data_IF_864455170233
#
_entry.id   IF_864455170233
#
_cell.length_a   1.000
_cell.length_b   1.000
_cell.length_c   1.000
_cell.angle_alpha   90.00
_cell.angle_beta   90.00
_cell.angle_gamma   90.00
#
_symmetry.space_group_name_H-M   'P 1'
#
loop_
_entity.id
_entity.type
_entity.pdbx_description
1 polymer ?
#
# COMPACT_ATOMS: atom_id res chain seq x y z
N UNK A 1 -19.48 12.32 22.64
CA UNK A 1 -19.96 10.83 22.26
C UNK A 1 -18.39 10.41 21.79
N UNK A 2 -17.53 9.12 22.62
CA UNK A 2 -16.54 8.64 22.55
C UNK A 2 -16.50 8.04 21.25
N UNK A 3 -15.77 8.24 20.45
CA UNK A 3 -15.49 7.09 18.76
C UNK A 3 -14.74 5.88 19.31
N UNK A 4 -15.61 4.67 19.36
CA UNK A 4 -14.94 3.41 19.40
C UNK A 4 -13.73 3.07 18.79
N UNK A 5 -12.95 2.38 19.74
CA UNK A 5 -11.21 2.44 19.69
C UNK A 5 -11.19 1.95 18.17
N UNK A 6 -11.71 0.42 17.60
CA UNK A 6 -11.38 0.09 16.57
C UNK A 6 -11.89 1.37 14.92
N UNK A 7 -13.30 2.00 15.37
CA UNK A 7 -13.69 3.20 14.54
C UNK A 7 -12.51 4.07 14.17
N UNK A 8 -11.56 4.56 15.24
CA UNK A 8 -11.00 5.58 15.27
C UNK A 8 -9.23 4.88 14.90
N UNK A 9 -8.97 3.92 14.79
CA UNK A 9 -7.75 3.24 14.17
C UNK A 9 -8.19 3.33 12.89
N UNK A 10 -9.10 2.78 12.31
CA UNK A 10 -9.83 2.72 11.06
C UNK A 10 -9.75 3.59 10.44
N UNK A 11 -10.16 5.15 10.96
CA UNK A 11 -10.32 6.55 10.18
C UNK A 11 -8.73 6.67 10.69
N UNK A 12 -7.90 6.72 11.21
CA UNK A 12 -6.71 7.04 11.36
C UNK A 12 -5.72 5.93 10.53
N UNK A 13 -6.26 5.09 9.88
CA UNK A 13 -5.20 4.48 9.12
C UNK A 13 -5.62 4.82 7.51
N UNK A 14 -7.15 4.94 7.14
CA UNK A 14 -7.02 5.53 6.08
C UNK A 14 -6.71 7.23 5.47
N UNK A 15 -6.56 8.08 6.87
CA UNK A 15 -6.65 9.49 6.77
C UNK A 15 -5.09 9.47 6.20
N UNK A 16 -4.17 8.86 7.81
CA UNK A 16 -2.50 8.65 7.43
C UNK A 16 -2.05 8.39 6.43
N UNK A 17 -2.75 6.81 5.93
CA UNK A 17 -1.60 5.71 4.45
C UNK A 17 -2.39 7.05 3.36
N UNK A 18 -3.30 8.09 3.34
CA UNK A 18 -3.51 9.14 2.48
C UNK A 18 -2.17 10.07 2.34
N UNK A 19 -2.50 10.61 3.30
CA UNK A 19 -0.87 11.37 3.51
C UNK A 19 0.43 11.03 3.43
N UNK A 20 0.52 10.26 3.89
CA UNK A 20 2.06 9.26 3.55
C UNK A 20 2.45 8.79 2.30
N UNK A 21 1.00 8.37 1.88
CA UNK A 21 0.89 7.82 0.52
C UNK A 21 0.85 8.75 -0.57
N UNK A 22 0.44 10.40 -0.20
CA UNK A 22 0.56 11.69 -1.12
C UNK A 22 1.74 11.78 -1.11
N UNK A 23 2.91 11.59 -0.38
CA UNK A 23 3.87 12.07 -0.19
C UNK A 23 5.07 10.84 -0.56
N UNK A 24 4.78 9.95 -0.14
CA UNK A 24 6.26 8.93 -0.38
C UNK A 24 5.59 8.00 -1.84
N UNK A 25 4.12 7.74 -1.90
CA UNK A 25 4.17 7.42 -3.04
C UNK A 25 3.73 7.95 -4.21
N UNK A 26 3.17 8.97 -3.95
CA UNK A 26 2.72 10.05 -4.95
C UNK A 26 4.06 11.13 -5.62
N UNK A 27 4.60 11.78 -4.79
CA UNK A 27 5.64 12.42 -4.99
C UNK A 27 6.96 11.60 -4.82
N UNK A 28 7.08 10.71 -3.98
CA UNK A 28 8.36 9.94 -3.81
C UNK A 28 8.55 9.05 -5.51
N UNK A 29 7.31 8.64 -6.22
CA UNK A 29 7.57 8.22 -7.00
C UNK A 29 7.90 9.22 -8.06
N UNK A 30 7.28 10.11 -8.36
CA UNK A 30 7.70 11.11 -9.38
C UNK A 30 9.47 11.41 -9.16
N UNK A 31 9.80 11.43 -7.86
CA UNK A 31 11.13 11.93 -7.68
C UNK A 31 12.00 10.82 -8.52
N UNK A 32 11.72 9.38 -7.98
CA UNK A 32 12.01 8.15 -8.23
C UNK A 32 12.31 8.13 -9.83
N UNK A 33 11.10 7.90 -10.49
CA UNK A 33 11.04 8.58 -12.04
C UNK A 33 11.72 9.35 -12.49
N UNK A 34 12.03 10.76 -12.20
CA UNK A 34 13.04 11.87 -12.48
C UNK A 34 14.61 11.24 -12.09
N UNK A 35 15.02 10.75 -11.33
CA UNK A 35 16.32 10.35 -11.06
C UNK A 35 16.65 9.12 -12.27
N UNK A 36 16.04 8.53 -12.19
CA UNK A 36 15.75 7.17 -13.29
C UNK A 36 16.18 7.81 -14.63
N UNK A 37 15.14 9.10 -15.11
CA UNK A 37 15.66 9.32 -16.20
C UNK A 37 16.84 9.94 -16.55
N UNK A 38 17.24 10.46 -15.16
CA UNK A 38 18.91 11.21 -15.47
C UNK A 38 19.83 10.20 -15.66
N UNK A 39 19.63 9.07 -14.74
CA UNK A 39 20.53 8.12 -14.66
C UNK A 39 20.62 7.51 -16.23
N UNK A 40 19.66 7.22 -16.59
CA UNK A 40 19.75 6.16 -18.40
C UNK A 40 20.36 7.35 -19.27
N UNK A 41 20.16 8.39 -18.75
CA UNK A 41 21.43 9.77 -19.63
C UNK A 41 20.01 10.60 -21.02
N UNK A 42 20.78 10.73 -22.00
CA UNK A 42 20.05 11.74 -23.11
C UNK A 42 19.78 10.75 -24.01
N UNK A 43 19.64 9.87 -24.46
CA UNK A 43 19.42 8.44 -25.12
C UNK A 43 18.16 8.57 -25.01
N UNK A 44 17.49 7.99 -24.05
CA UNK A 44 16.21 7.67 -23.70
C UNK A 44 15.37 9.07 -23.60
N UNK A 45 15.49 10.26 -23.41
CA UNK A 45 14.60 11.69 -22.90
C UNK A 45 13.63 11.80 -24.55
N UNK A 46 12.85 12.00 -23.79
CA UNK A 46 11.73 12.35 -25.09
C UNK A 46 10.56 10.86 -25.35
N UNK A 47 11.45 9.64 -24.89
CA UNK A 47 10.52 8.22 -25.81
C UNK A 47 9.92 8.05 -24.84
N UNK A 48 8.59 7.60 -25.73
CA UNK A 48 6.96 7.78 -25.05
C UNK A 48 7.18 5.99 -24.57
N UNK A 49 6.47 6.54 -23.28
CA UNK A 49 5.90 5.02 -22.20
C UNK A 49 5.10 4.45 -22.60
N UNK A 50 4.87 3.25 -21.56
CA UNK A 50 3.58 2.39 -22.41
C UNK A 50 2.51 3.26 -22.30
N UNK A 51 2.11 4.35 -20.75
CA UNK A 51 1.14 5.05 -20.44
C UNK A 51 0.94 6.20 -21.21
N UNK A 52 1.78 6.71 -22.22
CA UNK A 52 1.89 7.80 -23.06
C UNK A 52 2.43 8.69 -22.70
N UNK A 53 3.43 8.37 -21.09
CA UNK A 53 4.14 9.69 -20.44
C UNK A 53 5.48 10.17 -21.38
N UNK A 54 6.18 10.93 -21.95
CA UNK A 54 7.58 11.01 -22.23
C UNK A 54 8.25 10.60 -21.17
N UNK A 55 9.59 10.43 -21.41
CA UNK A 55 10.61 10.17 -20.59
C UNK A 55 11.36 11.35 -20.05
N UNK A 56 11.70 11.94 -18.75
CA UNK A 56 12.30 12.73 -18.48
C UNK A 56 11.28 14.09 -18.42
N UNK A 57 9.84 14.60 -19.34
CA UNK A 57 9.03 15.25 -18.55
C UNK A 57 7.88 15.47 -17.44
N UNK A 58 7.82 16.27 -16.87
CA UNK A 58 6.74 16.66 -16.01
C UNK A 58 5.83 16.97 -15.82
N UNK A 59 4.43 15.97 -16.60
CA UNK A 59 3.25 16.08 -16.69
C UNK A 59 2.31 16.83 -15.68
N UNK A 60 1.54 17.68 -15.49
CA UNK A 60 0.35 17.76 -14.90
C UNK A 60 -0.49 16.87 -14.47
N UNK A 61 -1.04 16.28 -15.71
CA UNK A 61 -2.08 14.94 -15.35
C UNK A 61 -0.93 13.93 -15.44
N UNK A 62 0.35 12.92 -15.47
CA UNK A 62 0.74 12.15 -14.83
C UNK A 62 0.96 12.41 -13.64
N UNK A 63 1.26 13.51 -12.93
CA UNK A 63 2.02 14.07 -11.47
C UNK A 63 0.40 13.44 -10.94
N UNK A 64 -1.01 14.03 -11.18
CA UNK A 64 -2.18 14.08 -10.64
C UNK A 64 -2.26 12.59 -10.31
N UNK A 65 -2.05 12.22 -11.81
CA UNK A 65 -2.33 10.35 -12.21
C UNK A 65 -1.43 9.76 -10.54
N UNK A 66 -0.25 9.94 -10.67
CA UNK A 66 0.57 9.15 -9.66
C UNK A 66 -0.34 9.58 -8.14
N UNK A 67 -0.22 10.59 -7.82
CA UNK A 67 -0.74 11.19 -6.57
C UNK A 67 -2.24 10.55 -6.50
N UNK A 68 -3.07 10.18 -7.17
CA UNK A 68 -3.97 9.65 -7.21
C UNK A 68 -3.92 8.19 -6.67
N UNK A 69 -3.53 7.70 -7.61
CA UNK A 69 -3.42 6.16 -7.51
C UNK A 69 -2.17 5.88 -6.46
N UNK A 70 -1.14 6.10 -7.08
CA UNK A 70 0.04 5.86 -6.08
C UNK A 70 0.26 6.20 -4.64
N UNK A 71 -0.07 7.69 -4.58
CA UNK A 71 -0.54 8.33 -3.40
C UNK A 71 -2.08 8.05 -2.35
N UNK A 72 -3.22 8.52 -3.11
CA UNK A 72 -4.37 8.52 -2.26
C UNK A 72 -4.80 6.88 -2.00
N UNK A 73 -5.10 6.25 -3.53
CA UNK A 73 -5.47 5.16 -3.30
C UNK A 73 -4.22 3.98 -2.48
N UNK A 74 -3.45 3.92 -2.93
CA UNK A 74 -2.35 2.43 -2.63
C UNK A 74 -2.28 2.95 -0.62
N UNK A 75 -2.13 4.46 -0.62
CA UNK A 75 -1.61 5.05 0.59
C UNK A 75 -2.89 4.47 1.34
N UNK A 76 -4.53 5.05 1.36
CA UNK A 76 -5.20 4.49 2.04
C UNK A 76 -4.89 2.68 2.18
N UNK A 77 -5.37 1.96 1.45
CA UNK A 77 -5.16 0.40 1.42
C UNK A 77 -4.01 0.00 2.42
N UNK A 78 -2.79 1.23 2.38
CA UNK A 78 -1.69 0.39 2.79
C UNK A 78 -1.78 0.90 4.43
N UNK A 79 -2.68 1.92 4.62
CA UNK A 79 -3.09 2.78 6.14
C UNK A 79 -4.00 1.55 6.96
N UNK A 80 -5.02 0.95 5.98
CA UNK A 80 -5.82 0.18 6.32
C UNK A 80 -5.31 -1.12 7.02
N UNK A 81 -4.44 -1.78 5.61
CA UNK A 81 -3.91 -2.51 6.29
C UNK A 81 -3.21 -2.80 7.54
N UNK A 82 -2.16 -1.57 7.38
CA UNK A 82 -1.18 -1.33 9.03
C UNK A 82 -2.35 -1.38 10.04
N UNK A 83 -3.84 -0.72 10.00
CA UNK A 83 -4.73 -0.21 11.22
C UNK A 83 -4.78 -2.21 11.64
N UNK A 84 -5.70 -2.89 10.66
CA UNK A 84 -5.78 -3.89 10.85
C UNK A 84 -4.74 -5.24 11.79
N UNK A 85 -3.08 -4.60 10.53
CA UNK A 85 -1.81 -5.84 11.53
C UNK A 85 -1.92 -4.83 12.66
N UNK A 86 -1.58 -4.09 13.06
CA UNK A 86 -1.34 -3.25 14.06
C UNK A 86 -0.80 -3.79 15.79
N UNK A 87 -1.85 -5.14 15.83
CA UNK A 87 -1.72 -5.54 17.07
C UNK A 87 -0.50 -6.75 16.97
N UNK A 88 -0.84 -6.79 15.53
CA UNK A 88 0.56 -8.50 15.49
C UNK A 88 2.00 -7.63 15.74
N UNK A 89 2.20 -5.95 14.35
CA UNK A 89 3.20 -5.22 14.67
C UNK A 89 3.87 -4.82 15.72
N UNK A 90 2.90 -5.07 16.63
CA UNK A 90 3.23 -3.91 17.99
C UNK A 90 4.61 -4.86 18.92
N UNK A 91 4.86 -5.84 18.79
CA UNK A 91 5.37 -7.07 19.53
C UNK A 91 7.13 -6.55 18.73
N UNK A 92 7.04 -6.25 17.44
CA UNK A 92 8.44 -5.42 17.15
C UNK A 92 8.86 -3.87 17.57
N UNK A 93 8.29 -3.05 18.17
CA UNK A 93 8.76 -2.17 18.87
C UNK A 93 9.14 -1.22 17.89
N UNK A 94 10.30 -0.47 17.92
CA UNK A 94 10.47 0.90 16.66
C UNK A 94 10.44 0.29 15.50
N UNK A 95 10.43 -1.14 15.34
CA UNK A 95 10.58 -1.76 13.70
C UNK A 95 9.91 -1.76 13.04
N UNK A 96 8.40 -2.00 13.88
CA UNK A 96 7.37 -2.42 13.22
C UNK A 96 7.08 -1.63 12.34
N UNK A 97 7.57 -0.54 11.78
CA UNK A 97 7.18 0.53 10.97
C UNK A 97 7.92 -0.06 9.51
N UNK A 98 9.30 -0.50 9.60
CA UNK A 98 10.20 -0.97 8.56
C UNK A 98 9.63 -2.56 8.52
N UNK A 99 9.41 -3.00 9.37
CA UNK A 99 8.71 -4.65 8.85
C UNK A 99 7.36 -4.73 8.38
N UNK A 100 6.52 -3.31 8.61
CA UNK A 100 5.52 -3.78 7.64
C UNK A 100 5.71 -3.20 6.11
N UNK A 101 6.55 -1.93 5.90
CA UNK A 101 6.94 -1.61 5.14
C UNK A 101 7.81 -3.05 4.27
N UNK A 102 8.78 -3.74 4.47
CA UNK A 102 9.05 -4.51 3.62
C UNK A 102 8.05 -5.41 3.79
N UNK A 103 7.03 -6.13 4.54
CA UNK A 103 5.95 -6.73 4.29
C UNK A 103 4.59 -6.23 3.33
N UNK A 104 4.68 -5.38 3.32
CA UNK A 104 4.04 -4.61 2.07
C UNK A 104 4.98 -4.48 0.45
N UNK A 105 6.01 -4.39 0.79
CA UNK A 105 6.96 -4.76 -0.57
C UNK A 105 6.68 -6.18 -0.93
N UNK A 106 6.95 -7.30 0.18
CA UNK A 106 6.76 -8.72 -0.39
C UNK A 106 5.12 -8.75 -1.01
N UNK A 107 4.22 -8.60 -0.07
CA UNK A 107 2.65 -8.27 -0.79
C UNK A 107 2.33 -7.48 -1.70
N UNK A 108 2.52 -6.26 -2.25
CA UNK A 108 2.55 -5.38 -3.53
C UNK A 108 3.21 -4.82 -4.01
N UNK A 109 4.57 -5.12 -4.27
CA UNK A 109 5.70 -5.26 -4.58
C UNK A 109 5.90 -5.30 -6.53
N UNK A 110 5.32 -6.86 -6.57
CA UNK A 110 4.99 -7.09 -7.89
C UNK A 110 4.01 -5.83 -8.75
N UNK A 111 2.99 -5.52 -7.85
CA UNK A 111 2.39 -4.02 -8.50
C UNK A 111 2.89 -3.09 -8.78
N UNK A 112 3.98 -3.13 -8.57
CA UNK A 112 4.76 -2.17 -9.13
C UNK A 112 6.22 -2.18 -10.22
N UNK A 113 6.98 -3.58 -9.70
CA UNK A 113 7.83 -4.25 -10.22
C UNK A 113 7.47 -4.88 -11.20
N UNK A 114 7.07 -4.60 -12.61
CA UNK A 114 6.19 -5.62 -13.18
C UNK A 114 7.45 -5.42 -14.88
N UNK A 115 7.66 -6.44 -15.04
CA UNK A 115 8.01 -6.86 -16.45
C UNK A 115 7.17 -6.24 -17.53
N UNK A 116 6.12 -5.97 -17.62
CA UNK A 116 5.67 -5.67 -18.85
C UNK A 116 5.48 -3.55 -18.85
N UNK A 117 5.70 -3.25 -17.51
CA UNK A 117 5.88 -1.75 -17.61
C UNK A 117 7.35 -1.75 -17.96
N UNK A 118 7.54 -0.72 -19.24
CA UNK A 118 8.39 -0.33 -20.08
C UNK A 118 8.99 0.16 -19.41
N UNK A 119 9.08 1.33 -18.39
CA UNK A 119 9.64 2.34 -17.84
C UNK A 119 10.86 1.33 -17.31
N UNK A 120 10.78 -0.01 -17.01
CA UNK A 120 12.36 -1.14 -16.72
C UNK A 120 13.01 -1.25 -17.66
N UNK A 121 12.49 -1.74 -19.01
CA UNK A 121 12.98 -1.96 -19.98
C UNK A 121 13.94 -0.63 -20.85
N UNK A 122 12.99 0.57 -20.82
CA UNK A 122 13.80 1.62 -21.21
C UNK A 122 14.85 2.57 -20.31
N UNK A 123 14.84 2.67 -19.15
CA UNK A 123 15.22 3.49 -17.89
C UNK A 123 16.56 2.61 -17.21
N UNK A 124 17.78 2.68 -18.01
CA UNK A 124 18.83 2.06 -17.86
C UNK A 124 19.73 2.44 -16.81
N UNK A 125 20.54 2.02 -15.31
CA UNK A 125 20.38 0.39 -15.45
C UNK A 125 19.16 -0.10 -14.49
N UNK A 126 18.82 -0.98 -14.68
CA UNK A 126 17.16 -1.53 -14.39
C UNK A 126 17.07 -2.17 -12.72
N UNK A 127 18.43 -2.26 -12.39
CA UNK A 127 19.25 -2.36 -10.84
C UNK A 127 18.84 -1.58 -9.82
N UNK A 128 18.89 0.02 -10.37
CA UNK A 128 18.65 1.25 -9.82
C UNK A 128 17.53 1.43 -9.49
N UNK A 129 16.70 1.49 -10.84
CA UNK A 129 15.12 1.60 -10.36
C UNK A 129 14.73 0.80 -9.83
N UNK A 130 14.41 -0.58 -10.08
CA UNK A 130 13.88 -1.86 -8.97
C UNK A 130 14.29 -1.51 -7.61
N UNK A 131 15.62 -0.80 -7.28
CA UNK A 131 15.78 -0.63 -5.94
C UNK A 131 15.26 0.19 -5.38
N UNK A 132 15.58 1.57 -5.85
CA UNK A 132 14.95 2.99 -6.05
C UNK A 132 13.16 2.59 -5.64
N UNK A 133 12.64 1.99 -6.48
CA UNK A 133 10.90 1.87 -6.44
C UNK A 133 11.04 0.76 -5.09
N UNK A 134 11.57 -0.43 -4.41
CA UNK A 134 11.54 -0.84 -3.54
C UNK A 134 11.85 -0.30 -2.69
N UNK A 135 12.70 0.36 -2.59
CA UNK A 135 13.09 1.87 -1.10
C UNK A 135 11.71 2.59 -0.57
N UNK A 136 10.72 2.72 -1.62
CA UNK A 136 9.23 3.24 -1.34
C UNK A 136 8.61 2.83 -0.12
N UNK A 137 8.43 1.37 0.09
CA UNK A 137 7.61 0.77 0.39
C UNK A 137 7.93 0.53 1.90
N UNK A 138 9.21 0.60 2.32
CA UNK A 138 10.04 0.61 3.77
C UNK A 138 9.89 2.08 4.19
N UNK A 139 10.19 3.04 3.35
CA UNK A 139 10.12 4.48 3.42
C UNK A 139 8.54 4.96 3.79
N UNK A 140 7.68 4.16 3.25
CA UNK A 140 6.11 4.59 3.25
C UNK A 140 5.79 4.12 5.20
N UNK A 141 6.19 2.83 5.63
CA UNK A 141 5.98 2.07 6.46
C UNK A 141 6.59 2.75 7.79
N UNK A 142 7.77 3.33 7.61
CA UNK A 142 8.60 4.00 8.32
C UNK A 142 7.63 5.03 9.05
N UNK A 143 7.46 5.88 7.91
CA UNK A 143 7.07 7.29 7.36
C UNK A 143 5.20 7.15 8.14
N UNK A 144 4.67 6.40 7.81
CA UNK A 144 3.19 5.87 8.44
C UNK A 144 2.73 5.84 9.86
N UNK A 145 3.81 5.02 10.35
CA UNK A 145 3.52 4.90 12.09
C UNK A 145 3.84 5.98 13.00
N UNK A 146 4.45 7.04 12.85
CA UNK A 146 4.34 8.22 13.78
C UNK A 146 3.20 9.04 13.14
N UNK A 147 2.94 9.14 12.25
CA UNK A 147 1.43 9.58 11.56
C UNK A 147 0.41 8.92 12.06
N UNK A 148 0.25 7.67 11.94
CA UNK A 148 -1.02 7.37 12.31
C UNK A 148 -0.87 7.64 13.68
N UNK A 149 0.02 6.94 14.88
CA UNK A 149 0.03 7.61 16.02
C UNK A 149 -0.54 8.71 16.64
N UNK A 150 0.39 9.89 15.74
CA UNK A 150 -0.38 11.73 16.26
C UNK A 150 -1.68 11.43 15.30
N UNK A 151 -2.45 10.77 14.41
CA UNK A 151 -3.58 10.62 14.24
C UNK A 151 -4.64 10.19 14.94
N UNK A 152 -4.35 9.10 15.03
CA UNK A 152 -5.59 8.34 16.85
C UNK A 152 -5.07 9.46 18.00
N UNK A 153 -4.14 9.86 18.07
CA UNK A 153 -4.34 10.78 19.43
C UNK A 153 -4.90 12.31 18.90
N UNK A 154 -4.91 12.50 18.16
CA UNK A 154 -5.72 13.62 17.52
C UNK A 154 -7.36 13.08 17.51
N UNK A 155 -7.73 12.37 17.14
CA UNK A 155 -8.92 11.84 16.82
C UNK A 155 -9.87 11.12 18.55
N UNK A 156 -8.70 11.23 19.71
CA UNK A 156 -9.03 11.05 20.37
C UNK A 156 -9.36 12.01 21.29
N UNK A 157 -9.18 13.32 21.41
CA UNK A 157 -9.55 14.38 21.83
C UNK A 157 -11.21 14.53 21.87
N UNK A 158 -11.94 14.42 21.05
CA UNK A 158 -13.48 14.27 21.21
C UNK A 158 -14.16 15.66 20.54
N UNK A 159 -13.65 16.27 19.81
CA UNK A 159 -13.72 17.81 19.70
C UNK A 159 -14.67 17.46 18.04
N UNK A 160 -15.66 18.11 17.44
CA UNK A 160 -16.23 18.18 16.72
C UNK A 160 -15.32 17.99 15.09
N UNK A 161 -14.50 18.96 14.87
CA UNK A 161 -13.69 18.45 14.17
C UNK A 161 -13.14 17.34 13.97
N UNK A 162 -12.67 16.56 14.93
CA UNK A 162 -12.08 15.02 15.09
C UNK A 162 -13.20 14.25 14.86
N UNK A 163 -14.17 14.71 15.63
CA UNK A 163 -15.37 13.79 14.28
C UNK A 163 -15.72 13.87 13.28
N UNK A 164 -15.33 15.19 12.26
CA UNK A 164 -15.68 15.40 11.16
C UNK A 164 -14.62 14.54 10.54
N UNK A 165 -13.22 14.41 10.56
CA UNK A 165 -12.10 13.65 10.30
C UNK A 165 -12.38 12.41 10.50
N UNK A 166 -12.72 12.03 11.37
CA UNK A 166 -13.04 10.55 11.55
C UNK A 166 -14.52 9.94 10.83
N UNK A 167 -15.28 10.73 10.70
CA UNK A 167 -16.28 10.35 9.47
C UNK A 167 -15.73 10.26 8.17
N UNK A 168 -14.86 11.00 7.35
CA UNK A 168 -13.88 11.49 6.34
C UNK A 168 -13.31 10.02 6.21
N UNK A 169 -12.50 9.88 7.65
CA UNK A 169 -11.47 8.63 6.91
C UNK A 169 -12.62 7.42 7.22
N UNK A 170 -13.51 6.93 7.98
CA UNK A 170 -14.66 5.96 7.57
C UNK A 170 -15.11 6.00 6.37
N UNK A 171 -15.60 7.00 5.73
CA UNK A 171 -16.05 6.99 4.99
C UNK A 171 -15.12 6.50 3.27
N UNK A 172 -14.10 6.93 3.60
CA UNK A 172 -12.85 6.43 2.75
C UNK A 172 -12.29 5.01 2.98
N UNK A 173 -12.60 4.55 4.33
CA UNK A 173 -12.40 3.02 4.45
C UNK A 173 -13.33 2.39 3.46
N UNK A 174 -14.93 2.90 3.77
CA UNK A 174 -15.69 1.89 3.05
C UNK A 174 -15.72 2.17 1.80
N UNK A 175 -15.17 3.08 1.24
CA UNK A 175 -15.51 3.10 -0.38
C UNK A 175 -14.06 2.19 -0.73
N UNK A 176 -12.85 1.88 0.04
CA UNK A 176 -11.89 0.81 -0.45
C UNK A 176 -12.38 0.19 -0.14
N UNK A 177 -13.05 -0.68 0.95
CA UNK A 177 -13.56 -1.74 0.91
C UNK A 177 -14.30 -2.30 -0.10
N UNK A 178 -15.21 -1.26 0.14
CA UNK A 178 -16.16 -1.45 -1.30
C UNK A 178 -15.77 -1.88 -2.51
N UNK A 179 -14.48 -0.71 -2.69
CA UNK A 179 -14.03 -1.27 -4.41
C UNK A 179 -12.99 -2.46 -4.35
N UNK A 180 -12.71 -2.66 -3.17
CA UNK A 180 -11.92 -4.07 -3.15
C UNK A 180 -12.84 -5.15 -3.01
N UNK A 181 -13.85 -5.38 -2.72
CA UNK A 181 -14.88 -6.71 -2.83
C UNK A 181 -15.64 -6.77 -4.56
N UNK A 182 -15.88 -5.05 -4.98
CA UNK A 182 -16.31 -5.14 -6.35
C UNK A 182 -15.32 -6.11 -7.11
N UNK A 183 -14.00 -5.68 -6.82
CA UNK A 183 -12.67 -6.47 -7.62
C UNK A 183 -12.17 -7.39 -7.35
N UNK A 184 -12.69 -7.90 -6.17
CA UNK A 184 -12.88 -9.38 -5.78
C UNK A 184 -14.10 -10.01 -6.26
N UNK A 185 -15.11 -10.18 -6.12
CA UNK A 185 -16.06 -10.43 -7.25
C UNK A 185 -15.78 -10.75 -8.74
N UNK A 186 -15.43 -9.58 -9.22
CA UNK A 186 -14.50 -10.03 -10.92
C UNK A 186 -13.97 -10.97 -10.73
N UNK A 187 -12.81 -10.75 -10.17
CA UNK A 187 -11.61 -11.57 -10.13
C UNK A 187 -12.23 -13.50 -10.11
N UNK A 188 -13.37 -13.33 -8.68
CA UNK A 188 -13.88 -14.74 -8.70
C UNK A 188 -14.78 -15.26 -9.93
N UNK A 189 -15.60 -14.42 -10.86
CA UNK A 189 -16.34 -14.66 -12.32
C UNK A 189 -15.23 -14.85 -13.32
N UNK A 190 -14.28 -14.30 -13.73
CA UNK A 190 -13.38 -14.59 -14.91
C UNK A 190 -11.94 -15.07 -14.34
N UNK A 191 -11.30 -15.50 -14.96
CA UNK A 191 -10.11 -15.83 -14.96
C UNK A 191 -9.04 -14.29 -14.24
N UNK A 192 -8.69 -14.41 -13.15
CA UNK A 192 -8.36 -13.43 -12.96
C UNK A 192 -6.49 -13.03 -13.20
N UNK A 193 -6.08 -12.19 -13.53
CA UNK A 193 -5.12 -11.68 -13.33
C UNK A 193 -4.25 -11.58 -12.08
N UNK A 194 -3.02 -12.11 -12.03
CA UNK A 194 -2.26 -11.59 -10.99
C UNK A 194 -2.12 -10.45 -10.06
N UNK A 195 -2.93 -9.26 -10.53
CA UNK A 195 -2.90 -8.16 -9.63
C UNK A 195 -4.30 -8.08 -9.07
N UNK A 196 -5.60 -8.89 -9.73
CA UNK A 196 -6.89 -9.16 -9.00
C UNK A 196 -6.34 -9.80 -7.78
N UNK A 197 -5.75 -10.65 -8.00
CA UNK A 197 -5.06 -11.74 -7.02
C UNK A 197 -5.12 -11.52 -5.54
N UNK A 198 -3.61 -10.58 -5.82
CA UNK A 198 -3.24 -10.02 -4.93
C UNK A 198 -3.95 -8.80 -4.57
N UNK A 199 -4.68 -7.98 -4.91
CA UNK A 199 -5.66 -7.01 -4.46
C UNK A 199 -7.01 -7.64 -3.74
N UNK A 200 -7.06 -8.87 -3.97
CA UNK A 200 -8.06 -9.70 -3.28
C UNK A 200 -7.46 -10.24 -1.82
N UNK A 201 -6.45 -10.50 -2.41
CA UNK A 201 -5.67 -10.96 -0.48
C UNK A 201 -5.47 -9.49 0.42
N UNK A 202 -5.34 -8.75 -0.34
CA UNK A 202 -4.70 -7.25 0.56
C UNK A 202 -6.33 -7.18 1.22
N UNK A 203 -7.35 -6.70 0.91
CA UNK A 203 -8.47 -6.50 1.21
C UNK A 203 -8.96 -7.87 2.16
N UNK A 204 -8.74 -8.96 1.63
CA UNK A 204 -9.12 -9.88 2.64
C UNK A 204 -8.05 -10.45 4.04
N UNK A 205 -7.08 -9.51 3.90
CA UNK A 205 -6.50 -9.63 5.14
C UNK A 205 -6.51 -8.48 5.68
N UNK A 206 -7.22 -7.12 5.02
CA UNK A 206 -7.47 -5.83 6.02
C UNK A 206 -8.90 -6.79 6.57
N UNK A 207 -10.16 -7.17 6.34
CA UNK A 207 -11.09 -7.29 6.52
C UNK A 207 -10.85 -8.40 7.79
N UNK A 208 -10.41 -9.76 7.54
CA UNK A 208 -9.68 -10.76 8.68
C UNK A 208 -8.99 -9.91 9.66
N UNK A 209 -8.29 -8.96 9.04
CA UNK A 209 -7.69 -7.97 10.81
C UNK A 209 -8.49 -7.45 11.21
N UNK A 210 -9.24 -6.49 10.65
CA UNK A 210 -10.72 -5.90 11.46
C UNK A 210 -11.50 -6.90 12.10
N UNK A 211 -11.82 -7.84 11.32
CA UNK A 211 -12.75 -8.46 11.80
C UNK A 211 -12.21 -9.29 12.55
N UNK A 212 -11.13 -9.48 13.11
CA UNK A 212 -10.36 -10.27 14.54
C UNK A 212 -10.48 -9.56 15.57
N UNK A 213 -10.46 -8.37 15.82
CA UNK A 213 -10.36 -7.16 16.23
C UNK A 213 -11.40 -6.91 16.69
N UNK A 214 -12.49 -7.09 15.70
CA UNK A 214 -13.88 -6.25 16.12
C UNK A 214 -14.67 -7.88 17.09
N UNK A 215 -14.37 -8.66 16.68
CA UNK A 215 -14.63 -9.97 17.77
C UNK A 215 -13.91 -9.97 18.66
N UNK A 216 -12.77 -9.88 18.79
CA UNK A 216 -11.54 -9.44 19.90
C UNK A 216 -11.90 -11.64 20.79
N UNK A 217 -12.03 -11.13 22.01
CA UNK A 217 -11.94 -12.25 23.09
C UNK A 217 -12.57 -13.59 22.28
N UNK A 218 -13.74 -13.15 21.74
CA UNK A 218 -14.73 -14.49 20.99
C UNK A 218 -14.02 -15.25 20.21
N UNK A 219 -13.17 -14.68 19.19
CA UNK A 219 -12.01 -15.51 18.68
C UNK A 219 -10.95 -15.69 18.84
N UNK A 220 -11.07 -15.69 20.39
CA UNK A 220 -9.40 -16.07 20.75
C UNK A 220 -8.82 -17.47 21.18
N UNK A 221 -9.90 -18.33 20.70
CA UNK A 221 -9.27 -19.55 20.23
C UNK A 221 -8.25 -19.96 19.59
N UNK A 222 -7.32 -20.59 19.69
CA UNK A 222 -6.18 -20.74 19.05
C UNK A 222 -6.72 -21.58 17.81
N UNK A 223 -7.62 -22.13 17.24
CA UNK A 223 -7.71 -22.53 15.82
C UNK A 223 -7.68 -21.21 14.89
N UNK A 224 -8.72 -20.42 15.42
CA UNK A 224 -8.84 -19.33 14.80
C UNK A 224 -7.73 -18.26 14.44
N UNK A 225 -6.29 -18.48 15.58
CA UNK A 225 -5.41 -17.68 15.64
C UNK A 225 -4.35 -18.27 14.43
N UNK A 226 -4.46 -19.33 14.35
CA UNK A 226 -3.38 -20.32 13.62
C UNK A 226 -3.71 -19.94 12.18
N UNK A 227 -5.38 -20.20 11.72
CA UNK A 227 -5.99 -19.64 10.42
C UNK A 227 -5.70 -18.22 10.51
N UNK A 228 -5.65 -17.17 10.81
CA UNK A 228 -5.21 -15.61 10.68
C UNK A 228 -3.85 -15.83 10.09
N UNK A 229 -2.81 -16.60 11.10
CA UNK A 229 -1.41 -16.63 10.80
C UNK A 229 -1.12 -17.24 9.77
N UNK A 230 -2.08 -18.76 9.40
CA UNK A 230 -1.83 -19.19 8.06
C UNK A 230 -2.18 -18.14 6.96
N UNK A 231 -3.15 -17.52 6.64
CA UNK A 231 -3.47 -16.87 5.45
C UNK A 231 -2.61 -15.41 5.35
N UNK A 232 -1.88 -14.97 6.93
CA UNK A 232 -0.56 -14.15 6.69
C UNK A 232 -0.01 -14.31 5.95
N UNK A 233 0.72 -15.72 6.37
CA UNK A 233 1.97 -16.15 5.91
C UNK A 233 1.65 -16.42 4.28
N UNK A 234 0.76 -17.40 4.01
CA UNK A 234 0.49 -17.40 2.62
C UNK A 234 0.22 -16.42 1.80
N UNK A 235 0.24 -15.45 2.03
CA UNK A 235 -0.24 -14.24 1.31
C UNK A 235 1.24 -13.41 1.16
N UNK A 236 1.93 -13.38 2.39
CA UNK A 236 3.10 -13.00 2.19
C UNK A 236 4.11 -13.63 0.97
N UNK A 237 4.27 -15.21 1.36
CA UNK A 237 5.07 -16.19 0.70
C UNK A 237 4.16 -15.64 -1.01
N UNK A 238 2.95 -16.07 -1.49
CA UNK A 238 2.45 -16.01 -2.54
C UNK A 238 2.87 -14.40 -2.64
N UNK A 239 2.90 -13.26 -2.49
CA UNK A 239 3.28 -12.02 -2.58
C UNK A 239 4.32 -11.84 -3.05
N UNK A 240 5.55 -12.47 -2.05
CA UNK A 240 6.84 -12.12 -1.99
C UNK A 240 7.17 -13.17 -3.42
N UNK A 241 6.87 -13.62 -3.36
CA UNK A 241 7.69 -14.95 -4.68
C UNK A 241 6.95 -14.00 -5.74
N UNK A 242 6.15 -13.76 -6.57
CA UNK A 242 5.57 -12.81 -7.49
C UNK A 242 6.22 -11.68 -7.55
N UNK A 243 6.71 -10.98 -6.42
CA UNK A 243 7.72 -10.08 -6.19
C UNK A 243 9.24 -10.10 -6.68
N UNK A 244 9.64 -11.30 -6.12
CA UNK A 244 10.62 -11.86 -6.75
C UNK A 244 11.07 -12.46 -8.23
N UNK A 245 9.73 -13.09 -8.44
CA UNK A 245 9.79 -13.20 -9.76
C UNK A 245 9.65 -12.29 -11.08
N UNK A 246 9.06 -11.26 -10.35
CA UNK A 246 8.95 -9.74 -11.13
C UNK A 246 10.60 -9.02 -11.24
N UNK A 247 11.38 -9.04 -10.24
CA UNK A 247 12.58 -8.49 -9.83
C UNK A 247 13.66 -9.58 -11.24
N UNK A 248 13.28 -10.70 -11.05
CA UNK A 248 14.48 -11.60 -11.81
C UNK A 248 14.34 -11.34 -13.02
N UNK A 249 13.21 -11.12 -13.54
CA UNK A 249 12.28 -11.11 -15.07
C UNK A 249 12.84 -9.58 -15.37
N UNK A 250 12.71 -8.86 -14.39
CA UNK A 250 13.77 -7.29 -15.54
C UNK A 250 14.90 -7.06 -14.96
N UNK A 251 15.65 -7.94 -14.53
CA UNK A 251 16.65 -7.96 -14.52
C UNK A 251 17.36 -9.19 -15.11
N UNK A 252 17.17 -9.95 -16.01
CA UNK A 252 17.54 -10.71 -17.13
C UNK A 252 17.18 -10.60 -17.92
#
# INVERSE_FOLDING_TARGET
MRIPELVREVAAGSLSGIVVGIVVGGLGSRLVMRLSAIAAGSSVQGITTSNGNRVGEITIGGTIGLILFGGVFAGAVGGLLYAALRPWLARFGRWRGLIFGLGLLGLAGSQVLDEANSDFIILRPPLLNVAMFALLFPIFGIALVPVFDRTVHALDKGSLISGAFASVGIAVAILFVGLGLVTGFTALTSAPSSVELITLLLFVMILAGLAARALGSRLASAPWRLATYGILAAALLVGAANTLSGVVRILT
#
